data_IF_306870656842
#
_entry.id   IF_306870656842
#
_cell.length_a   1.000
_cell.length_b   1.000
_cell.length_c   1.000
_cell.angle_alpha   90.00
_cell.angle_beta   90.00
_cell.angle_gamma   90.00
#
_symmetry.space_group_name_H-M   'P 1'
#
loop_
_entity.id
_entity.type
_entity.pdbx_description
1 polymer ?
#
# COMPACT_ATOMS: atom_id res chain seq x y z
N UNK A 1 -8.29 75.32 -24.86
CA UNK A 1 -8.22 74.02 -24.40
C UNK A 1 -9.11 73.13 -24.93
N UNK A 2 -8.41 72.05 -25.73
CA UNK A 2 -8.96 70.67 -25.79
C UNK A 2 -8.80 69.64 -25.03
N UNK A 3 -10.19 69.30 -24.61
CA UNK A 3 -10.26 67.77 -23.58
C UNK A 3 -9.49 66.54 -24.60
N UNK A 4 -8.43 65.96 -23.75
CA UNK A 4 -8.41 64.47 -23.90
C UNK A 4 -9.26 63.85 -23.87
N UNK A 5 -10.12 62.57 -24.41
CA UNK A 5 -10.96 61.45 -24.23
C UNK A 5 -9.72 60.32 -24.88
N UNK A 6 -9.85 59.63 -23.68
CA UNK A 6 -9.39 58.42 -23.23
C UNK A 6 -9.62 56.84 -23.73
N UNK A 7 -9.05 56.49 -25.07
CA UNK A 7 -10.13 55.49 -25.48
C UNK A 7 -9.40 54.06 -24.10
N UNK A 8 -10.22 53.33 -23.78
CA UNK A 8 -9.83 52.42 -23.29
C UNK A 8 -9.88 51.13 -24.29
N UNK A 9 -8.75 50.52 -24.20
CA UNK A 9 -8.73 49.15 -24.76
C UNK A 9 -8.61 48.06 -24.01
N UNK A 10 -10.28 47.20 -23.94
CA UNK A 10 -10.32 46.20 -22.99
C UNK A 10 -9.96 45.26 -24.00
N UNK A 11 -8.55 44.45 -23.59
CA UNK A 11 -8.11 43.42 -24.19
C UNK A 11 -9.11 42.28 -23.50
N UNK A 12 -10.23 41.48 -24.34
CA UNK A 12 -11.28 40.13 -23.80
C UNK A 12 -10.09 38.82 -24.07
N UNK A 13 -9.26 38.39 -23.07
CA UNK A 13 -8.77 37.30 -23.28
C UNK A 13 -9.62 36.16 -23.84
N UNK A 14 -9.93 35.54 -24.29
CA UNK A 14 -10.57 34.10 -24.54
C UNK A 14 -9.56 33.35 -24.13
N UNK A 15 -9.95 32.82 -22.98
CA UNK A 15 -9.28 31.60 -22.38
C UNK A 15 -10.07 30.32 -22.68
N UNK A 16 -9.49 29.84 -23.92
CA UNK A 16 -10.00 28.10 -25.07
C UNK A 16 -9.80 27.27 -23.60
N UNK A 17 -10.58 27.18 -23.14
CA UNK A 17 -10.96 25.55 -22.12
C UNK A 17 -10.30 24.34 -23.28
N UNK A 18 -9.42 23.95 -23.60
CA UNK A 18 -8.72 22.80 -24.24
C UNK A 18 -9.73 21.56 -23.40
N UNK A 19 -10.68 21.80 -23.87
CA UNK A 19 -11.40 20.45 -23.47
C UNK A 19 -10.37 19.03 -23.56
N UNK A 20 -9.73 18.46 -23.20
CA UNK A 20 -9.22 17.33 -22.96
C UNK A 20 -9.93 16.16 -24.08
N UNK A 21 -9.06 15.90 -25.06
CA UNK A 21 -9.88 14.84 -25.92
C UNK A 21 -10.17 13.49 -25.35
N UNK A 22 -11.93 13.10 -25.74
CA UNK A 22 -11.76 11.88 -24.37
C UNK A 22 -11.46 10.47 -25.78
N UNK A 23 -11.05 9.90 -25.43
CA UNK A 23 -10.55 8.31 -25.71
C UNK A 23 -11.75 7.39 -25.20
N UNK A 24 -12.10 6.37 -26.15
CA UNK A 24 -12.65 5.14 -26.23
C UNK A 24 -12.08 4.01 -25.24
N UNK A 25 -12.16 3.59 -24.38
CA UNK A 25 -11.88 2.61 -24.13
C UNK A 25 -12.94 1.23 -23.29
N UNK A 26 -12.52 -0.09 -24.06
CA UNK A 26 -13.45 -1.29 -24.31
C UNK A 26 -12.73 -2.16 -23.64
N UNK A 27 -13.15 -2.89 -22.65
CA UNK A 27 -12.55 -4.17 -21.70
C UNK A 27 -13.39 -5.28 -21.97
N UNK A 28 -12.84 -5.92 -23.07
CA UNK A 28 -13.54 -7.26 -23.10
C UNK A 28 -12.70 -8.45 -21.85
N UNK A 29 -13.80 -9.23 -21.08
CA UNK A 29 -12.98 -10.41 -20.59
C UNK A 29 -13.69 -11.67 -20.55
N UNK A 30 -13.15 -12.51 -21.14
CA UNK A 30 -13.11 -14.29 -21.69
C UNK A 30 -12.19 -14.99 -20.87
N UNK A 31 -13.17 -15.35 -20.08
CA UNK A 31 -12.66 -16.16 -18.50
C UNK A 31 -12.50 -17.54 -19.29
N UNK A 32 -11.35 -18.55 -18.77
CA UNK A 32 -10.89 -19.80 -19.46
C UNK A 32 -12.30 -21.02 -19.20
N UNK A 33 -12.77 -21.87 -19.68
CA UNK A 33 -13.49 -22.76 -19.49
C UNK A 33 -13.55 -22.57 -18.05
N UNK A 34 -12.77 -23.00 -17.79
CA UNK A 34 -12.23 -23.63 -16.16
C UNK A 34 -12.87 -22.32 -14.98
N UNK A 35 -12.38 -21.35 -15.78
CA UNK A 35 -12.96 -20.01 -15.17
C UNK A 35 -14.53 -19.63 -15.26
N UNK A 36 -15.26 -20.43 -15.82
CA UNK A 36 -16.63 -20.07 -15.75
C UNK A 36 -17.27 -20.84 -15.34
N UNK A 37 -18.82 -19.78 -14.69
CA UNK A 37 -19.34 -20.41 -13.76
C UNK A 37 -20.69 -20.11 -14.53
N UNK A 38 -22.03 -21.03 -14.11
CA UNK A 38 -23.52 -20.38 -14.30
C UNK A 38 -23.79 -18.84 -13.82
N UNK A 39 -23.13 -18.78 -12.58
CA UNK A 39 -23.84 -17.69 -12.07
C UNK A 39 -22.65 -16.64 -11.85
N UNK A 40 -21.34 -16.36 -12.72
CA UNK A 40 -21.00 -15.57 -12.56
C UNK A 40 -20.98 -14.46 -13.12
N UNK A 41 -20.70 -13.08 -12.32
CA UNK A 41 -20.93 -12.10 -12.69
C UNK A 41 -19.18 -11.51 -12.45
N UNK A 42 -18.65 -10.65 -14.01
CA UNK A 42 -17.40 -10.26 -13.34
C UNK A 42 -17.38 -8.41 -13.06
N UNK A 43 -16.80 -8.13 -12.34
CA UNK A 43 -16.32 -6.45 -11.59
C UNK A 43 -15.08 -6.71 -12.53
N UNK A 44 -15.02 -4.76 -12.64
CA UNK A 44 -13.41 -4.16 -12.92
C UNK A 44 -13.77 -3.50 -11.53
N UNK A 45 -12.32 -3.20 -11.09
CA UNK A 45 -11.86 -2.46 -9.54
C UNK A 45 -10.34 -1.80 -10.38
N UNK A 46 -10.42 -0.51 -10.25
CA UNK A 46 -9.39 0.00 -10.59
C UNK A 46 -9.08 1.82 -9.96
N UNK A 47 -7.67 1.98 -10.36
CA UNK A 47 -7.33 3.88 -9.59
C UNK A 47 -8.42 5.11 -10.09
N UNK A 48 -9.52 4.69 -11.00
CA UNK A 48 -10.27 5.62 -11.48
C UNK A 48 -11.58 5.55 -11.28
N UNK A 49 -12.34 6.66 -10.81
CA UNK A 49 -13.86 6.74 -10.62
C UNK A 49 -15.05 5.78 -11.49
N UNK A 50 -14.49 5.64 -12.75
CA UNK A 50 -15.29 4.62 -13.71
C UNK A 50 -15.15 3.02 -13.32
N UNK A 51 -13.82 2.96 -12.65
CA UNK A 51 -13.00 1.36 -11.94
C UNK A 51 -13.75 1.40 -10.72
N UNK A 52 -14.75 2.38 -10.26
CA UNK A 52 -15.20 2.10 -8.87
C UNK A 52 -14.26 2.09 -7.29
N UNK A 53 -12.60 3.00 -7.84
CA UNK A 53 -11.93 3.42 -6.94
C UNK A 53 -11.11 2.36 -5.98
N UNK A 54 -11.11 1.11 -6.40
CA UNK A 54 -10.43 0.02 -5.98
C UNK A 54 -11.80 -1.09 -5.15
N UNK A 55 -12.84 -0.69 -5.04
CA UNK A 55 -13.76 -1.71 -4.77
C UNK A 55 -14.45 -2.71 -5.52
N UNK A 56 -13.59 -3.67 -5.25
CA UNK A 56 -13.81 -4.84 -6.37
C UNK A 56 -15.23 -5.47 -6.93
N UNK A 57 -16.63 -4.71 -6.16
CA UNK A 57 -17.92 -4.96 -6.22
C UNK A 57 -18.65 -3.99 -7.26
N UNK A 58 -18.16 -2.80 -7.04
CA UNK A 58 -18.44 -1.87 -7.65
C UNK A 58 -19.37 -1.51 -8.57
N UNK A 59 -18.02 -1.87 -9.85
CA UNK A 59 -18.61 -2.18 -11.35
C UNK A 59 -18.61 -3.04 -11.95
N UNK A 60 -19.89 -3.45 -11.89
CA UNK A 60 -20.18 -4.96 -12.74
C UNK A 60 -20.09 -4.68 -14.48
N UNK A 61 -19.22 -5.53 -15.10
CA UNK A 61 -18.99 -5.81 -16.72
C UNK A 61 -20.58 -6.50 -16.99
N UNK A 62 -21.03 -5.17 -18.18
CA UNK A 62 -21.63 -6.21 -18.96
C UNK A 62 -21.96 -7.54 -19.26
N UNK A 63 -22.91 -8.32 -19.47
CA UNK A 63 -22.59 -9.64 -19.85
C UNK A 63 -23.07 -10.01 -21.10
N UNK A 64 -22.43 -9.58 -22.45
CA UNK A 64 -22.40 -10.15 -23.76
C UNK A 64 -22.82 -11.14 -24.37
N UNK A 65 -22.50 -12.59 -23.52
CA UNK A 65 -22.91 -13.70 -23.89
C UNK A 65 -22.22 -14.93 -22.73
N UNK A 66 -22.46 -16.15 -22.73
CA UNK A 66 -22.05 -16.94 -21.64
C UNK A 66 -20.46 -16.78 -21.76
N UNK A 67 -19.31 -16.39 -22.14
CA UNK A 67 -18.17 -16.35 -22.28
C UNK A 67 -17.57 -15.04 -21.75
N UNK A 68 -18.28 -13.74 -22.30
CA UNK A 68 -18.08 -12.76 -22.40
C UNK A 68 -18.58 -11.73 -21.92
N UNK A 69 -17.82 -10.87 -20.93
CA UNK A 69 -17.94 -9.63 -20.54
C UNK A 69 -17.55 -8.40 -21.05
N UNK A 70 -17.90 -7.35 -20.53
CA UNK A 70 -17.71 -6.14 -21.73
C UNK A 70 -17.76 -4.76 -20.30
N UNK A 71 -16.81 -4.27 -20.48
CA UNK A 71 -16.56 -2.84 -19.70
C UNK A 71 -16.52 -1.94 -21.16
N UNK A 72 -16.85 -0.80 -21.02
CA UNK A 72 -16.87 0.56 -21.85
C UNK A 72 -16.82 1.85 -21.08
N UNK A 73 -15.72 2.77 -21.26
CA UNK A 73 -16.08 4.11 -20.84
C UNK A 73 -15.01 5.49 -21.49
N UNK A 74 -15.18 6.42 -21.83
CA UNK A 74 -14.11 7.46 -22.06
C UNK A 74 -13.46 8.19 -21.27
N UNK A 75 -11.56 8.03 -21.68
CA UNK A 75 -11.24 8.31 -20.33
C UNK A 75 -10.53 9.85 -21.46
N UNK A 76 -9.61 10.76 -20.40
CA UNK A 76 -8.94 11.67 -21.13
C UNK A 76 -7.53 11.37 -21.77
N UNK A 77 -7.10 11.96 -22.69
CA UNK A 77 -6.33 11.35 -23.51
C UNK A 77 -5.15 11.48 -22.05
N UNK A 78 -4.10 10.63 -22.56
CA UNK A 78 -2.49 10.29 -21.29
C UNK A 78 -3.36 9.78 -19.90
N UNK A 79 -4.62 9.62 -20.14
CA UNK A 79 -4.84 9.00 -18.57
C UNK A 79 -4.16 7.98 -18.38
N UNK A 80 -3.59 7.77 -17.60
CA UNK A 80 -2.94 6.48 -16.80
C UNK A 80 -4.33 5.80 -16.31
N UNK A 81 -4.46 4.39 -16.49
CA UNK A 81 -5.82 3.33 -15.91
C UNK A 81 -4.64 1.95 -15.40
N UNK A 82 -5.17 1.87 -14.12
CA UNK A 82 -4.01 0.91 -13.43
C UNK A 82 -5.81 -0.09 -13.05
N UNK A 83 -5.91 -1.58 -13.02
CA UNK A 83 -7.24 -2.27 -12.77
C UNK A 83 -6.80 -3.61 -12.56
N UNK A 84 -7.78 -4.28 -12.02
CA UNK A 84 -7.79 -5.51 -11.96
C UNK A 84 -9.58 -6.05 -12.21
N UNK A 85 -9.43 -7.34 -12.63
CA UNK A 85 -10.85 -8.35 -12.77
C UNK A 85 -11.00 -8.69 -11.42
N UNK A 86 -12.39 -8.86 -11.27
CA UNK A 86 -12.77 -9.53 -10.12
C UNK A 86 -14.36 -9.87 -10.46
N UNK A 87 -14.66 -11.15 -9.31
CA UNK A 87 -16.02 -12.19 -9.77
C UNK A 87 -16.54 -11.48 -8.04
N UNK A 88 -16.79 -10.16 -7.76
CA UNK A 88 -17.24 -9.44 -6.83
C UNK A 88 -16.78 -9.38 -5.66
N UNK A 89 -15.27 -9.92 -5.50
CA UNK A 89 -14.36 -9.82 -4.41
C UNK A 89 -13.15 -9.89 -4.77
N UNK A 90 -11.96 -9.36 -4.05
CA UNK A 90 -10.81 -9.69 -3.78
C UNK A 90 -10.07 -10.93 -3.45
N UNK A 91 -10.93 -12.10 -2.88
CA UNK A 91 -10.87 -13.65 -2.63
C UNK A 91 -11.44 -14.01 -3.84
N UNK A 92 -11.58 -13.63 -4.85
CA UNK A 92 -11.96 -14.13 -6.16
C UNK A 92 -11.23 -13.43 -7.46
N UNK A 93 -10.10 -12.63 -7.30
CA UNK A 93 -9.22 -11.97 -8.25
C UNK A 93 -8.94 -12.76 -9.72
N UNK A 94 -8.62 -12.34 -10.13
CA UNK A 94 -9.02 -12.64 -11.89
C UNK A 94 -6.90 -13.36 -11.88
N UNK A 95 -7.08 -14.42 -12.17
CA UNK A 95 -5.54 -15.36 -11.79
C UNK A 95 -5.09 -15.19 -13.56
N UNK A 96 -3.66 -15.48 -14.15
CA UNK A 96 -3.31 -14.99 -15.63
C UNK A 96 -2.28 -16.58 -15.33
N UNK A 97 -1.95 -16.91 -14.58
CA UNK A 97 -0.92 -18.37 -14.03
C UNK A 97 -1.41 -18.66 -12.92
N UNK A 98 -1.60 -20.25 -12.67
CA UNK A 98 -1.77 -21.03 -11.62
C UNK A 98 -0.81 -20.81 -10.43
N UNK A 99 0.61 -20.14 -11.08
CA UNK A 99 1.75 -20.44 -9.65
C UNK A 99 2.00 -18.54 -9.54
N UNK A 100 0.95 -17.88 -10.17
CA UNK A 100 1.31 -16.15 -10.28
C UNK A 100 0.26 -15.67 -9.25
N UNK A 101 0.73 -14.66 -8.36
CA UNK A 101 0.12 -13.29 -7.72
C UNK A 101 -0.70 -12.76 -8.68
N UNK A 102 -1.65 -12.14 -8.34
CA UNK A 102 -2.47 -11.35 -8.81
C UNK A 102 -1.62 -9.83 -9.04
N UNK A 103 -1.63 -9.52 -10.65
CA UNK A 103 -0.98 -8.15 -11.26
C UNK A 103 -2.03 -7.53 -11.63
N UNK A 104 -1.77 -6.18 -11.24
CA UNK A 104 -2.52 -5.09 -12.08
C UNK A 104 -2.01 -4.58 -13.58
N UNK A 105 -3.82 -4.97 -14.09
CA UNK A 105 -3.36 -4.50 -15.59
C UNK A 105 -3.39 -3.50 -15.25
N UNK A 106 -2.34 -2.45 -16.34
CA UNK A 106 -1.90 -1.18 -16.78
C UNK A 106 -2.34 -0.72 -18.01
N UNK A 107 -2.46 0.66 -18.36
CA UNK A 107 -3.36 1.13 -19.35
C UNK A 107 -2.45 2.33 -19.52
N UNK A 108 -1.94 3.02 -20.66
CA UNK A 108 -1.96 4.31 -20.76
C UNK A 108 -2.61 4.31 -22.28
N UNK A 109 -3.60 5.86 -21.88
CA UNK A 109 -4.57 6.11 -23.09
C UNK A 109 -4.32 6.85 -24.22
N UNK A 110 -3.60 6.03 -25.34
CA UNK A 110 -3.08 7.35 -26.23
C UNK A 110 -4.40 7.68 -27.76
N UNK A 111 -5.05 6.62 -27.91
CA UNK A 111 -6.07 6.17 -28.66
C UNK A 111 -7.25 5.50 -28.51
N UNK A 112 -8.29 5.07 -28.81
CA UNK A 112 -9.47 4.41 -28.91
C UNK A 112 -9.00 2.84 -28.30
N UNK A 113 -9.41 2.23 -27.31
CA UNK A 113 -7.75 0.76 -27.34
C UNK A 113 -9.16 -0.08 -26.82
N UNK A 114 -9.50 -1.39 -27.67
CA UNK A 114 -9.75 -2.49 -26.81
C UNK A 114 -8.57 -3.15 -26.33
N UNK A 115 -9.07 -3.86 -25.33
CA UNK A 115 -8.38 -4.80 -24.42
C UNK A 115 -8.76 -6.23 -24.33
N UNK A 116 -8.84 -7.03 -24.56
CA UNK A 116 -9.16 -8.67 -24.15
C UNK A 116 -8.02 -9.31 -22.92
N UNK A 117 -8.73 -9.49 -21.94
CA UNK A 117 -8.37 -9.93 -21.01
C UNK A 117 -8.93 -11.30 -20.47
N UNK A 118 -8.04 -12.36 -20.72
CA UNK A 118 -8.75 -13.60 -20.20
C UNK A 118 -8.04 -14.48 -19.15
N UNK A 119 -9.09 -14.53 -18.21
CA UNK A 119 -8.38 -14.92 -17.01
C UNK A 119 -8.19 -16.73 -16.71
N UNK A 120 -7.47 -17.16 -16.42
CA UNK A 120 -7.52 -18.62 -16.03
C UNK A 120 -8.20 -19.40 -14.90
N UNK A 121 -7.99 -18.75 -14.28
CA UNK A 121 -8.73 -19.22 -12.77
C UNK A 121 -9.18 -17.49 -11.73
N UNK A 122 -10.03 -18.52 -10.79
CA UNK A 122 -10.10 -17.18 -9.69
C UNK A 122 -9.28 -17.61 -8.79
N UNK A 123 -9.00 -16.76 -7.65
CA UNK A 123 -8.21 -16.85 -6.75
C UNK A 123 -8.70 -18.18 -5.51
N UNK A 124 -9.67 -17.70 -5.44
CA UNK A 124 -10.42 -18.81 -4.21
C UNK A 124 -10.29 -20.12 -4.82
N UNK A 125 -10.31 -20.24 -6.17
CA UNK A 125 -10.45 -21.61 -6.68
C UNK A 125 -9.68 -22.54 -6.59
N UNK A 126 -8.38 -22.05 -6.72
CA UNK A 126 -6.44 -22.23 -6.41
C UNK A 126 -6.23 -22.66 -5.07
N UNK A 127 -6.43 -22.03 -4.38
CA UNK A 127 -6.39 -21.72 -2.64
C UNK A 127 -7.45 -23.31 -1.82
N UNK A 128 -7.99 -23.98 -2.84
CA UNK A 128 -8.43 -25.00 -2.09
C UNK A 128 -7.56 -26.06 -1.57
N UNK A 129 -6.47 -26.19 -2.10
CA UNK A 129 -5.57 -26.65 -0.60
C UNK A 129 -4.97 -25.53 -0.25
N UNK A 130 -5.75 -25.22 1.04
CA UNK A 130 -4.89 -24.14 2.37
C UNK A 130 -3.70 -25.01 2.42
N UNK A 131 -3.11 -23.36 2.24
CA UNK A 131 -1.41 -23.71 2.98
C UNK A 131 -1.37 -24.05 4.36
N UNK A 132 -0.47 -24.17 5.16
CA UNK A 132 -0.90 -24.73 6.14
C UNK A 132 -0.10 -23.66 7.27
N UNK A 133 -0.40 -23.57 7.77
CA UNK A 133 0.19 -22.34 9.07
C UNK A 133 1.73 -22.56 9.02
N UNK A 134 2.16 -21.34 8.69
CA UNK A 134 3.79 -21.50 9.33
C UNK A 134 4.08 -20.19 9.70
N UNK A 135 3.70 -20.09 10.51
CA UNK A 135 4.50 -18.93 11.70
C UNK A 135 5.52 -19.27 12.64
N UNK A 136 6.72 -18.85 12.32
CA UNK A 136 7.67 -19.27 13.02
C UNK A 136 8.51 -18.48 14.11
N UNK A 137 8.07 -19.24 15.45
CA UNK A 137 8.38 -18.22 16.80
C UNK A 137 7.27 -17.96 17.53
N UNK A 138 7.01 -17.34 18.21
CA UNK A 138 5.92 -17.17 19.24
C UNK A 138 5.05 -16.19 18.57
N UNK A 139 3.43 -16.23 18.36
CA UNK A 139 2.84 -15.01 18.55
C UNK A 139 1.87 -15.24 19.44
N UNK A 140 1.52 -13.93 19.75
CA UNK A 140 0.32 -13.81 21.06
C UNK A 140 -0.59 -12.86 19.81
N UNK A 141 -2.34 -13.34 20.31
CA UNK A 141 -3.40 -12.54 19.82
C UNK A 141 -3.94 -11.51 20.18
N UNK A 142 -4.34 -9.87 19.93
CA UNK A 142 -5.09 -9.38 20.90
C UNK A 142 -6.38 -9.06 19.20
N UNK A 143 -7.65 -9.28 20.10
CA UNK A 143 -8.57 -10.18 18.97
C UNK A 143 -9.84 -8.34 19.29
N UNK A 144 -10.56 -7.95 18.01
CA UNK A 144 -11.67 -7.49 18.05
C UNK A 144 -11.48 -6.24 18.40
N UNK A 145 -9.86 -5.75 18.93
CA UNK A 145 -9.80 -3.98 18.88
C UNK A 145 -10.64 -2.74 18.34
N UNK A 146 -10.77 -1.96 18.80
CA UNK A 146 -11.70 -0.75 18.47
C UNK A 146 -11.11 0.53 18.91
N UNK A 147 -11.16 1.54 17.79
CA UNK A 147 -10.76 2.73 18.12
C UNK A 147 -11.69 4.17 18.12
N UNK A 148 -12.00 5.28 18.86
CA UNK A 148 -13.06 6.17 18.41
C UNK A 148 -12.70 6.54 16.50
N UNK A 149 -14.13 6.72 16.52
CA UNK A 149 -13.95 7.26 14.85
C UNK A 149 -13.58 6.27 13.94
N UNK A 150 -13.43 4.61 14.60
CA UNK A 150 -13.05 3.97 13.07
C UNK A 150 -14.77 3.04 13.03
N UNK A 151 -14.96 2.68 11.85
CA UNK A 151 -15.91 2.04 11.78
C UNK A 151 -15.96 0.45 12.22
N UNK A 152 -14.92 -0.06 11.95
CA UNK A 152 -14.67 -1.69 11.99
C UNK A 152 -13.20 -1.75 13.07
N UNK A 153 -13.50 -2.99 14.02
CA UNK A 153 -12.82 -3.51 14.98
C UNK A 153 -11.75 -4.40 14.45
N UNK A 154 -10.53 -4.73 14.24
CA UNK A 154 -9.70 -5.26 14.27
C UNK A 154 -8.76 -6.00 14.99
N UNK A 155 -7.84 -7.13 14.44
CA UNK A 155 -7.04 -8.07 15.19
C UNK A 155 -5.76 -7.65 15.18
N UNK A 156 -4.52 -7.87 15.95
CA UNK A 156 -3.48 -7.65 16.22
C UNK A 156 -2.84 -9.11 16.49
N UNK A 157 -1.91 -9.05 15.47
CA UNK A 157 -0.77 -10.24 15.61
C UNK A 157 0.64 -9.80 16.43
N UNK A 158 1.06 -10.09 17.85
CA UNK A 158 2.22 -9.70 17.99
C UNK A 158 3.09 -11.07 18.27
N UNK A 159 4.31 -11.09 17.20
CA UNK A 159 5.25 -11.75 17.02
C UNK A 159 6.80 -11.11 18.11
N UNK A 160 7.06 -12.53 19.04
CA UNK A 160 8.03 -12.10 19.89
C UNK A 160 9.28 -12.70 19.40
N UNK A 161 10.76 -11.50 19.68
CA UNK A 161 12.22 -12.01 19.48
C UNK A 161 12.37 -13.91 20.54
N UNK A 162 13.53 -14.17 19.80
CA UNK A 162 14.07 -15.52 19.91
C UNK A 162 14.24 -15.70 21.66
N UNK A 163 14.84 -14.71 22.01
CA UNK A 163 15.08 -14.35 23.70
C UNK A 163 14.12 -14.10 24.37
N UNK A 164 12.85 -13.53 23.93
CA UNK A 164 11.82 -12.98 24.79
C UNK A 164 11.20 -13.73 26.13
N UNK A 165 11.56 -15.12 26.01
CA UNK A 165 10.96 -15.92 27.39
C UNK A 165 12.07 -15.71 28.16
N UNK A 166 13.43 -16.07 27.22
CA UNK A 166 14.95 -16.59 29.09
C UNK A 166 14.92 -15.23 29.15
N UNK A 167 15.24 -14.34 28.78
CA UNK A 167 15.54 -12.81 28.88
C UNK A 167 14.28 -12.00 29.37
N UNK A 168 14.24 -12.12 30.73
CA UNK A 168 12.48 -11.52 31.58
C UNK A 168 13.11 -10.21 31.57
N UNK A 169 14.41 -8.98 31.78
CA UNK A 169 14.86 -7.86 32.21
C UNK A 169 15.02 -7.15 30.70
N UNK A 170 15.06 -8.03 29.24
CA UNK A 170 15.58 -7.61 28.43
C UNK A 170 13.92 -6.33 27.95
N UNK A 171 14.41 -5.20 27.44
CA UNK A 171 13.28 -4.39 26.85
C UNK A 171 13.82 -4.51 24.89
N UNK A 172 12.92 -4.27 24.50
CA UNK A 172 12.66 -4.90 22.82
C UNK A 172 12.57 -3.27 22.00
N UNK A 173 12.93 -2.94 20.94
CA UNK A 173 12.54 -1.87 19.88
C UNK A 173 11.01 -2.67 19.13
N UNK A 174 10.09 -2.02 18.91
CA UNK A 174 9.05 -2.20 18.23
C UNK A 174 8.83 -2.27 16.66
N UNK A 175 8.73 -2.51 16.05
CA UNK A 175 7.76 -3.03 14.39
C UNK A 175 6.95 -2.78 14.18
N UNK A 176 5.56 -2.09 14.39
CA UNK A 176 4.63 -1.65 13.46
C UNK A 176 4.39 -1.98 12.08
N UNK A 177 3.39 -3.03 11.71
CA UNK A 177 3.24 -3.22 10.47
C UNK A 177 2.05 -3.44 9.90
N UNK A 178 1.46 -2.42 9.03
CA UNK A 178 0.25 -2.57 8.64
C UNK A 178 -0.44 -3.51 8.00
N UNK A 179 -1.44 -3.94 7.77
CA UNK A 179 -1.79 -5.17 6.65
C UNK A 179 -1.29 -6.31 7.25
N UNK A 180 -1.73 -6.61 8.58
CA UNK A 180 -1.32 -7.66 10.11
C UNK A 180 -1.33 -9.49 9.48
N UNK A 181 -2.75 -9.20 8.60
CA UNK A 181 -3.17 -10.48 8.26
C UNK A 181 -1.99 -11.49 6.63
N UNK A 182 -0.93 -10.63 6.54
CA UNK A 182 -0.33 -10.71 5.20
C UNK A 182 0.72 -10.93 5.54
N UNK A 183 1.32 -10.61 6.90
CA UNK A 183 2.55 -10.60 7.26
C UNK A 183 3.84 -11.91 8.00
N UNK A 184 3.22 -12.85 8.29
CA UNK A 184 3.48 -13.96 9.02
C UNK A 184 2.62 -15.28 8.44
N UNK A 185 1.64 -15.51 8.23
CA UNK A 185 0.99 -16.98 8.06
C UNK A 185 0.07 -16.56 6.88
N UNK A 186 0.72 -17.52 5.27
CA UNK A 186 0.28 -17.58 4.36
C UNK A 186 -1.41 -17.75 4.28
N UNK A 187 -2.10 -18.42 5.19
CA UNK A 187 -3.65 -19.04 5.35
C UNK A 187 -4.66 -17.45 6.14
N UNK A 188 -3.81 -16.59 6.33
CA UNK A 188 -4.31 -15.59 7.02
C UNK A 188 -4.00 -14.41 5.26
N UNK A 189 -3.14 -14.42 4.75
CA UNK A 189 -2.80 -13.66 3.64
C UNK A 189 -3.84 -13.60 2.75
N UNK A 190 -3.82 -12.06 2.47
CA UNK A 190 -5.49 -11.70 1.11
C UNK A 190 -4.47 -12.40 -0.33
N UNK A 191 -3.22 -12.70 -0.47
CA UNK A 191 -3.36 -13.49 -1.91
C UNK A 191 -2.78 -14.53 -1.64
N UNK A 192 -2.86 -15.49 -0.34
CA UNK A 192 -2.05 -16.92 0.01
C UNK A 192 -0.69 -16.79 -0.05
N UNK A 193 -0.27 -15.98 -0.04
CA UNK A 193 1.24 -15.71 0.23
C UNK A 193 1.32 -14.08 1.49
N UNK A 194 2.12 -14.91 2.16
CA UNK A 194 2.82 -13.83 3.68
C UNK A 194 4.05 -13.47 2.97
N UNK A 195 4.39 -12.35 3.86
CA UNK A 195 5.54 -11.62 3.72
C UNK A 195 6.68 -12.32 4.53
N UNK A 196 6.32 -13.10 4.65
CA UNK A 196 7.73 -14.12 5.72
C UNK A 196 8.61 -13.39 6.76
N UNK A 197 8.16 -12.29 7.45
CA UNK A 197 8.82 -11.46 8.22
C UNK A 197 9.05 -11.96 9.60
N UNK A 198 8.47 -13.29 9.87
CA UNK A 198 8.96 -13.67 11.08
C UNK A 198 10.20 -14.90 10.95
N UNK A 199 10.04 -15.46 9.88
CA UNK A 199 11.27 -15.83 9.13
C UNK A 199 12.54 -15.15 9.22
N UNK A 200 12.22 -13.90 8.43
CA UNK A 200 13.56 -12.77 7.84
C UNK A 200 13.98 -12.34 9.17
N UNK A 201 12.86 -11.87 9.77
CA UNK A 201 13.59 -11.44 11.10
C UNK A 201 14.08 -12.48 12.36
N UNK A 202 13.63 -13.48 12.57
CA UNK A 202 14.84 -14.42 13.04
C UNK A 202 16.06 -15.10 12.74
N UNK A 203 15.70 -14.84 11.04
CA UNK A 203 16.98 -15.15 10.82
C UNK A 203 18.24 -14.02 10.67
N UNK A 204 17.73 -12.49 10.44
CA UNK A 204 18.36 -11.42 10.57
C UNK A 204 19.04 -11.53 12.11
N UNK A 205 18.43 -11.90 12.88
CA UNK A 205 18.72 -12.09 14.52
C UNK A 205 19.22 -12.72 14.82
N UNK A 206 19.66 -13.89 14.38
CA UNK A 206 20.40 -14.95 14.96
C UNK A 206 21.83 -14.38 14.23
N UNK A 207 21.67 -13.98 12.82
CA UNK A 207 23.20 -14.02 12.38
C UNK A 207 23.67 -12.41 12.95
N UNK A 208 23.12 -12.08 13.57
CA UNK A 208 23.42 -10.41 14.27
C UNK A 208 23.55 -9.54 13.65
N UNK A 209 22.53 -9.90 12.76
CA UNK A 209 22.75 -8.08 11.66
C UNK A 209 21.56 -7.35 12.28
N UNK A 210 20.53 -7.51 13.10
CA UNK A 210 19.59 -7.10 13.55
C UNK A 210 19.62 -7.04 14.79
N UNK A 211 19.24 -5.61 15.61
CA UNK A 211 18.46 -6.37 17.29
C UNK A 211 17.42 -7.11 16.93
N UNK A 212 17.42 -7.85 18.53
CA UNK A 212 16.02 -8.24 18.60
C UNK A 212 15.08 -7.19 18.55
N UNK A 213 13.93 -7.33 18.20
CA UNK A 213 12.88 -6.21 18.06
C UNK A 213 11.79 -7.44 18.08
N UNK A 214 10.31 -6.68 18.71
CA UNK A 214 9.04 -7.35 19.13
C UNK A 214 8.64 -6.30 17.44
N UNK A 215 7.36 -7.11 16.62
CA UNK A 215 6.64 -7.50 15.51
C UNK A 215 4.99 -7.12 15.47
N UNK A 216 4.47 -6.05 15.93
CA UNK A 216 3.01 -5.86 16.06
C UNK A 216 2.63 -6.23 14.42
N UNK A 217 1.33 -7.28 14.01
CA UNK A 217 0.91 -6.75 12.67
C UNK A 217 -0.24 -6.15 13.16
N UNK A 218 -1.22 -5.17 12.83
CA UNK A 218 -2.54 -4.38 12.53
C UNK A 218 -3.39 -4.82 11.45
N UNK A 219 -3.66 -5.55 11.30
CA UNK A 219 -5.08 -5.91 10.35
C UNK A 219 -5.80 -5.09 9.78
N UNK A 220 -5.65 -5.26 8.65
CA UNK A 220 -6.41 -4.89 8.03
C UNK A 220 -8.11 -4.77 7.69
N UNK A 221 -9.14 -3.14 7.25
CA UNK A 221 -10.53 -3.12 8.15
C UNK A 221 -11.07 -3.11 6.22
N UNK A 222 -12.41 -3.23 5.69
CA UNK A 222 -12.38 -3.04 4.73
C UNK A 222 -12.45 -1.61 4.04
N UNK A 223 -12.65 -0.45 5.19
CA UNK A 223 -12.24 1.02 5.12
C UNK A 223 -10.78 1.23 4.64
N UNK A 224 -9.84 0.15 4.86
CA UNK A 224 -8.36 0.47 4.66
C UNK A 224 -7.73 1.39 3.69
N UNK A 225 -8.89 1.95 2.33
CA UNK A 225 -8.05 2.91 1.46
C UNK A 225 -7.99 4.36 2.30
N UNK A 226 -9.61 4.24 2.84
CA UNK A 226 -9.61 6.11 3.48
C UNK A 226 -8.56 5.65 5.13
N UNK A 227 -8.44 5.00 5.92
CA UNK A 227 -7.73 4.27 6.73
C UNK A 227 -6.34 4.93 6.69
N UNK A 228 -6.16 4.38 5.41
CA UNK A 228 -4.26 4.26 5.11
C UNK A 228 -4.03 5.75 4.30
N UNK A 229 -4.96 6.65 3.97
CA UNK A 229 -4.65 8.00 3.32
C UNK A 229 -4.67 9.17 4.25
N UNK A 230 -4.37 10.32 4.55
CA UNK A 230 -5.02 11.66 4.74
C UNK A 230 -5.93 12.01 4.64
N UNK A 231 -6.95 11.57 5.64
CA UNK A 231 -8.55 11.68 5.68
C UNK A 231 -8.50 11.76 7.13
N UNK A 232 -9.88 12.00 7.76
CA UNK A 232 -10.47 11.78 8.79
C UNK A 232 -10.49 10.64 9.58
N UNK A 233 -10.52 9.43 8.27
CA UNK A 233 -10.55 7.60 8.57
C UNK A 233 -9.22 7.53 8.81
N UNK A 234 -8.31 8.14 8.01
CA UNK A 234 -6.61 7.89 8.54
C UNK A 234 -6.15 8.59 9.48
N UNK A 235 -6.81 9.89 10.26
CA UNK A 235 -6.58 10.47 11.51
C UNK A 235 -7.12 9.62 12.77
N UNK A 236 -8.27 9.32 12.54
CA UNK A 236 -8.44 8.09 13.63
C UNK A 236 -8.08 7.04 13.54
N UNK A 237 -7.52 6.49 12.28
CA UNK A 237 -6.53 5.19 12.03
C UNK A 237 -4.92 5.00 12.99
N UNK A 238 -5.02 6.23 12.83
CA UNK A 238 -3.71 7.00 13.17
C UNK A 238 -3.61 7.38 15.06
N UNK A 239 -4.55 7.59 15.45
CA UNK A 239 -5.09 7.85 16.88
C UNK A 239 -5.45 6.51 17.61
N UNK A 240 -5.93 4.91 16.66
CA UNK A 240 -6.14 4.13 17.41
C UNK A 240 -4.45 3.47 17.84
N UNK A 241 -3.87 3.47 16.34
CA UNK A 241 -2.67 2.87 16.42
C UNK A 241 -1.75 3.69 17.95
N UNK A 242 -1.84 4.22 18.25
CA UNK A 242 -1.10 5.66 19.29
C UNK A 242 -1.75 5.15 20.62
N UNK A 243 -3.05 5.58 20.16
CA UNK A 243 -3.38 5.52 21.91
C UNK A 243 -4.15 3.87 22.29
N UNK A 244 -4.55 3.02 21.75
CA UNK A 244 -4.83 1.86 21.67
C UNK A 244 -3.68 0.39 21.17
N UNK A 245 -3.34 0.54 20.21
CA UNK A 245 -2.21 -0.69 19.83
C UNK A 245 -0.96 -0.38 20.45
N UNK A 246 -0.17 1.08 20.29
CA UNK A 246 0.51 1.03 21.00
C UNK A 246 1.03 1.34 22.91
N UNK A 247 -0.32 1.68 23.20
CA UNK A 247 -0.56 1.83 24.43
C UNK A 247 -0.63 0.30 24.89
N UNK A 248 -1.44 -0.56 24.75
CA UNK A 248 -1.71 -2.33 24.98
C UNK A 248 -0.52 -2.80 24.87
N UNK A 249 0.45 -2.29 23.55
CA UNK A 249 1.83 -3.24 23.06
C UNK A 249 2.87 -2.70 24.74
N UNK A 250 3.01 -1.80 24.82
CA UNK A 250 3.52 -0.86 25.86
C UNK A 250 3.30 -1.51 27.23
N UNK A 251 1.97 -1.60 27.43
CA UNK A 251 1.64 -2.34 28.79
C UNK A 251 1.68 -3.63 29.02
N UNK A 252 1.61 -4.32 28.02
CA UNK A 252 1.65 -5.95 27.67
C UNK A 252 2.94 -6.64 27.86
N UNK A 253 4.07 -5.98 26.95
CA UNK A 253 5.52 -6.50 26.32
C UNK A 253 6.59 -5.64 26.87
N UNK A 254 7.53 -5.82 26.96
CA UNK A 254 8.70 -5.45 27.65
C UNK A 254 9.50 -4.55 26.15
N UNK A 255 8.87 -3.85 26.41
CA UNK A 255 8.84 -2.60 25.03
C UNK A 255 10.32 -1.36 25.32
N UNK A 256 10.87 -0.86 24.29
CA UNK A 256 11.65 0.18 24.25
C UNK A 256 10.55 1.24 23.82
N UNK A 257 9.80 2.22 24.27
CA UNK A 257 8.97 2.87 24.68
C UNK A 257 9.39 4.35 23.67
N UNK A 258 10.52 4.49 23.42
CA UNK A 258 10.88 5.81 22.85
C UNK A 258 11.14 5.75 21.27
N UNK A 259 10.86 6.95 20.50
CA UNK A 259 10.62 6.84 19.13
C UNK A 259 11.60 6.28 18.71
N UNK A 260 13.00 6.63 18.78
CA UNK A 260 13.84 6.13 18.21
C UNK A 260 14.25 4.12 18.09
N UNK A 261 13.35 3.87 19.00
CA UNK A 261 13.13 2.26 18.93
C UNK A 261 11.72 1.99 18.37
N UNK A 262 11.03 2.86 18.12
CA UNK A 262 9.63 2.53 17.52
C UNK A 262 9.58 2.70 16.14
N UNK A 263 9.02 1.46 14.92
CA UNK A 263 9.06 1.91 13.91
C UNK A 263 7.70 1.53 13.31
N UNK A 264 7.53 1.73 12.05
CA UNK A 264 6.28 1.38 11.40
C UNK A 264 6.40 0.95 9.53
N UNK A 265 5.97 0.31 9.07
CA UNK A 265 6.28 -0.48 7.74
C UNK A 265 5.16 -0.60 7.38
N UNK A 266 4.95 -0.54 5.61
CA UNK A 266 3.83 -1.29 5.09
C UNK A 266 4.33 -1.12 3.85
N UNK A 267 3.16 -1.68 2.65
CA UNK A 267 2.91 -1.67 1.50
C UNK A 267 2.53 -1.03 0.31
N UNK A 268 2.35 -0.53 -0.70
CA UNK A 268 1.29 0.19 -1.08
C UNK A 268 0.56 1.36 -0.55
N UNK A 269 -0.67 1.52 -0.07
CA UNK A 269 -1.31 2.40 0.27
C UNK A 269 -0.71 2.37 1.81
N UNK A 270 -0.04 1.05 2.70
CA UNK A 270 0.24 1.05 4.01
C UNK A 270 1.34 1.37 3.81
N UNK A 271 2.22 1.74 3.03
CA UNK A 271 3.56 2.52 2.63
C UNK A 271 3.59 3.91 2.54
N UNK A 272 2.29 4.73 1.79
CA UNK A 272 1.87 5.67 2.14
C UNK A 272 1.65 6.16 3.60
N UNK A 273 0.78 5.23 4.33
CA UNK A 273 0.54 5.55 5.62
C UNK A 273 1.42 5.79 6.52
N UNK A 274 2.32 4.91 6.54
CA UNK A 274 3.80 4.06 7.26
C UNK A 274 4.38 5.87 7.02
N UNK A 275 4.80 6.32 5.96
CA UNK A 275 5.44 7.93 5.46
C UNK A 275 4.56 9.04 6.31
N UNK A 276 2.97 9.10 6.20
CA UNK A 276 2.13 9.68 7.50
C UNK A 276 2.14 9.75 8.46
N UNK A 277 2.78 8.29 9.25
CA UNK A 277 2.64 8.44 10.83
C UNK A 277 4.32 8.60 11.14
N UNK A 278 5.22 8.85 10.43
CA UNK A 278 6.38 9.49 10.82
C UNK A 278 6.45 10.76 10.54
N UNK A 279 5.66 11.81 9.58
CA UNK A 279 5.90 12.84 8.83
C UNK A 279 5.12 13.61 9.85
N UNK A 280 3.76 13.25 10.37
CA UNK A 280 2.59 13.71 11.15
C UNK A 280 3.08 13.82 12.86
N UNK A 281 3.42 12.22 13.26
CA UNK A 281 4.01 11.94 14.84
C UNK A 281 5.36 11.79 14.57
N UNK A 282 6.30 12.23 14.58
CA UNK A 282 7.50 12.33 14.82
C UNK A 282 8.39 12.18 16.30
N UNK A 283 7.00 12.40 17.24
CA UNK A 283 6.99 12.28 18.57
C UNK A 283 7.11 10.90 18.69
N UNK A 284 6.49 9.80 18.56
CA UNK A 284 5.65 8.61 18.56
C UNK A 284 6.69 7.48 17.63
N UNK A 285 6.63 7.73 16.48
CA UNK A 285 7.54 6.89 15.53
C UNK A 285 8.76 7.82 14.56
N UNK A 286 9.67 7.43 15.12
CA UNK A 286 10.89 7.70 14.37
C UNK A 286 11.72 6.78 13.03
N UNK A 287 10.78 5.66 12.71
CA UNK A 287 11.10 5.46 11.56
C UNK A 287 9.81 4.95 10.61
N UNK A 288 10.38 4.95 9.73
CA UNK A 288 9.43 4.44 8.71
C UNK A 288 9.92 3.58 7.26
N UNK A 289 8.91 2.14 7.92
CA UNK A 289 9.58 1.87 5.84
C UNK A 289 8.51 1.46 5.12
N UNK A 290 8.39 2.23 3.82
CA UNK A 290 7.47 2.54 2.74
C UNK A 290 7.68 1.82 1.55
N UNK A 291 7.75 0.14 1.21
CA UNK A 291 7.42 -0.57 -0.15
C UNK A 291 6.78 -0.10 -0.79
N UNK A 292 6.66 0.10 -2.21
CA UNK A 292 6.20 0.38 -3.01
C UNK A 292 5.01 1.60 -3.07
N UNK A 293 5.39 2.26 -1.95
CA UNK A 293 4.24 3.54 -1.74
C UNK A 293 3.07 4.09 -2.45
N UNK A 294 2.04 4.11 -2.49
CA UNK A 294 1.08 4.70 -3.65
C UNK A 294 1.23 6.24 -3.36
N UNK A 295 2.04 7.02 -3.84
CA UNK A 295 2.16 8.19 -3.60
C UNK A 295 1.29 9.11 -4.91
N UNK A 296 0.46 8.37 -5.43
CA UNK A 296 -0.25 8.86 -6.48
C UNK A 296 -1.34 8.86 -5.49
N UNK A 297 -1.98 8.27 -4.61
CA UNK A 297 -3.39 8.52 -3.78
C UNK A 297 -3.66 9.83 -3.97
N UNK A 298 -5.01 10.73 -3.97
CA UNK A 298 -5.25 11.91 -3.24
C UNK A 298 -4.81 12.88 -4.39
N UNK A 299 -4.55 12.85 -5.61
CA UNK A 299 -3.98 13.89 -6.59
C UNK A 299 -2.73 13.91 -5.84
N UNK A 300 -2.17 12.98 -5.11
CA UNK A 300 -0.51 13.12 -4.87
C UNK A 300 -0.33 14.21 -3.68
N UNK A 301 -1.78 14.26 -2.63
CA UNK A 301 -1.52 15.45 -1.72
C UNK A 301 -0.47 15.37 -0.78
N UNK A 302 -0.10 13.97 -0.60
CA UNK A 302 1.38 13.42 0.72
C UNK A 302 2.78 14.23 -0.18
N UNK A 303 2.61 14.20 -1.12
CA UNK A 303 3.77 14.42 -2.31
C UNK A 303 4.26 15.87 -2.30
N UNK A 304 2.92 16.42 -2.27
CA UNK A 304 2.87 17.91 -2.61
C UNK A 304 3.30 18.94 -1.11
N UNK A 305 2.29 18.08 0.17
CA UNK A 305 2.53 18.67 1.53
C UNK A 305 4.11 18.70 1.75
N UNK A 306 4.51 17.60 1.74
CA UNK A 306 5.83 17.28 2.23
C UNK A 306 7.06 18.01 1.29
N UNK A 307 6.67 18.30 0.00
CA UNK A 307 7.20 19.64 -0.72
C UNK A 307 7.40 21.09 0.12
N UNK A 308 6.21 21.29 0.16
CA UNK A 308 5.99 22.55 0.32
C UNK A 308 6.53 22.78 2.02
N UNK A 309 6.51 22.03 3.18
CA UNK A 309 6.78 21.77 4.13
C UNK A 309 7.94 22.69 4.35
N UNK A 310 7.80 23.99 5.30
CA UNK A 310 8.96 24.96 5.00
C UNK A 310 9.75 24.55 6.41
N UNK A 311 9.26 24.33 7.62
CA UNK A 311 9.55 23.57 9.15
C UNK A 311 10.91 23.22 9.00
N UNK A 312 11.81 22.84 10.39
CA UNK A 312 13.14 22.48 10.73
C UNK A 312 12.58 20.59 10.09
N UNK A 313 13.70 20.39 9.51
CA UNK A 313 14.27 18.65 9.54
C UNK A 313 13.29 17.46 10.30
N UNK A 314 12.15 16.78 10.27
CA UNK A 314 12.51 15.97 11.31
C UNK A 314 13.24 14.88 11.57
N UNK A 315 14.22 14.58 12.78
CA UNK A 315 14.55 13.66 12.96
C UNK A 315 13.82 12.24 13.38
N UNK A 316 13.34 11.53 11.62
CA UNK A 316 13.01 10.42 11.45
C UNK A 316 14.07 9.74 10.72
N UNK A 317 13.71 8.57 10.48
CA UNK A 317 14.55 7.49 9.48
C UNK A 317 13.77 7.17 8.61
N UNK A 318 13.83 6.83 7.43
CA UNK A 318 12.50 6.64 6.01
C UNK A 318 13.38 5.62 4.88
N UNK A 319 12.98 4.75 4.93
CA UNK A 319 13.47 3.76 3.93
C UNK A 319 11.89 3.74 3.03
N UNK A 320 12.43 3.51 1.71
CA UNK A 320 11.87 3.98 0.72
C UNK A 320 12.40 2.91 -0.47
N UNK A 321 10.94 1.79 -1.15
CA UNK A 321 11.38 1.46 -2.16
C UNK A 321 10.71 1.12 -3.40
N UNK A 322 10.63 0.88 -5.04
CA UNK A 322 9.85 0.63 -5.71
C UNK A 322 10.17 -0.35 -6.81
N UNK A 323 9.42 -1.19 -7.38
CA UNK A 323 9.97 -2.24 -8.15
C UNK A 323 9.65 -1.82 -10.18
N UNK A 324 10.93 -2.44 -10.43
CA UNK A 324 10.55 -1.46 -11.34
C UNK A 324 9.87 -2.15 -12.73
N UNK A 325 8.59 -2.97 -12.49
CA UNK A 325 7.46 -3.64 -13.30
C UNK A 325 6.17 -2.81 -12.77
N UNK A 326 6.38 -1.92 -11.56
CA UNK A 326 5.52 -0.63 -10.91
C UNK A 326 5.54 0.12 -11.60
N UNK A 327 4.94 0.38 -12.54
CA UNK A 327 5.57 1.52 -13.91
C UNK A 327 5.10 3.06 -13.30
N UNK A 328 3.61 2.95 -12.68
CA UNK A 328 2.87 3.87 -11.65
C UNK A 328 3.44 4.87 -10.70
N UNK A 329 3.99 3.22 -10.33
CA UNK A 329 4.73 4.10 -8.68
C UNK A 329 5.88 4.84 -8.90
N UNK A 330 6.84 4.36 -9.74
CA UNK A 330 8.31 5.15 -10.09
C UNK A 330 7.93 6.43 -10.34
N UNK A 331 7.56 7.12 -10.86
CA UNK A 331 7.26 8.49 -10.90
C UNK A 331 7.37 9.11 -9.53
N UNK A 332 6.67 8.39 -8.52
CA UNK A 332 6.04 9.18 -6.99
C UNK A 332 7.27 8.58 -6.57
N UNK A 333 7.92 7.70 -6.62
CA UNK A 333 8.58 7.41 -5.74
C UNK A 333 10.20 7.85 -6.26
N UNK A 334 10.39 8.13 -7.14
CA UNK A 334 11.46 8.97 -7.22
C UNK A 334 11.04 10.46 -6.99
N UNK A 335 10.48 10.86 -6.98
CA UNK A 335 10.17 12.82 -6.34
C UNK A 335 10.15 12.29 -4.90
N UNK A 336 9.45 11.80 -4.55
CA UNK A 336 9.78 11.59 -3.09
C UNK A 336 10.85 11.63 -2.58
N UNK A 337 11.81 10.43 -3.24
CA UNK A 337 13.28 10.25 -2.83
C UNK A 337 13.93 11.92 -3.27
N UNK A 338 13.95 12.16 -4.23
CA UNK A 338 14.51 14.13 -4.64
C UNK A 338 14.00 15.24 -3.55
N UNK A 339 12.24 14.91 -3.24
CA UNK A 339 12.08 15.72 -2.01
C UNK A 339 12.65 16.05 -0.61
N UNK A 340 12.63 14.23 -0.25
CA UNK A 340 13.48 14.06 0.67
C UNK A 340 14.71 14.56 0.85
N UNK A 341 15.50 14.34 -0.05
CA UNK A 341 17.39 14.44 -0.15
C UNK A 341 17.03 16.54 0.00
N UNK A 342 16.33 17.05 -0.87
CA UNK A 342 15.82 18.38 -0.41
C UNK A 342 15.72 19.12 0.67
N UNK A 343 14.72 18.34 1.77
CA UNK A 343 15.10 18.20 3.18
C UNK A 343 15.64 17.93 3.77
N UNK A 344 17.06 17.63 3.39
CA UNK A 344 18.11 17.24 3.71
C UNK A 344 18.72 15.79 4.38
N UNK A 345 17.49 15.16 4.41
CA UNK A 345 17.52 13.62 4.32
C UNK A 345 18.83 12.97 3.84
N UNK A 346 19.61 12.29 4.16
CA UNK A 346 20.73 11.66 3.62
C UNK A 346 21.10 10.02 3.05
N UNK A 347 21.32 9.79 2.59
CA UNK A 347 21.47 8.14 2.37
C UNK A 347 22.28 7.54 3.22
N UNK A 348 21.93 6.24 3.38
CA UNK A 348 22.70 5.25 4.51
C UNK A 348 22.56 6.20 6.10
N UNK A 349 22.07 7.20 6.35
CA UNK A 349 22.12 8.10 7.70
C UNK A 349 20.35 7.74 8.00
N UNK A 350 19.61 8.63 7.47
CA UNK A 350 18.57 8.95 7.95
C UNK A 350 17.51 9.01 6.57
N UNK A 351 17.58 8.50 5.64
CA UNK A 351 17.25 8.10 4.17
C UNK A 351 17.70 6.48 3.22
N UNK A 352 17.42 5.73 3.24
CA UNK A 352 17.72 4.43 2.67
C UNK A 352 16.47 4.61 1.03
N UNK A 353 16.84 4.15 0.21
CA UNK A 353 16.63 3.78 -0.71
C UNK A 353 16.76 2.84 -1.85
N UNK A 354 15.91 2.10 -2.49
CA UNK A 354 16.14 0.30 -3.11
C UNK A 354 15.31 0.89 -4.51
N UNK A 355 15.92 0.47 -5.66
CA UNK A 355 15.29 0.13 -6.95
C UNK A 355 15.24 -1.25 -7.31
N UNK A 356 14.07 -2.29 -7.33
CA UNK A 356 14.39 -3.03 -7.89
C UNK A 356 13.43 -4.06 -9.03
N UNK A 357 14.53 -3.49 -10.33
CA UNK A 357 14.21 -4.00 -11.54
C UNK A 357 13.22 -4.32 -12.02
N UNK A 358 13.33 -5.94 -11.12
CA UNK A 358 11.96 -6.94 -11.04
C UNK A 358 10.92 -7.16 -10.41
N UNK A 359 11.19 -6.15 -9.49
CA UNK A 359 10.07 -6.22 -8.49
C UNK A 359 8.54 -5.90 -9.38
N UNK A 360 7.05 -6.46 -8.98
CA UNK A 360 6.43 -6.02 -9.32
C UNK A 360 5.03 -5.71 -7.99
N UNK A 361 3.81 -5.23 -7.94
CA UNK A 361 3.29 -5.20 -6.87
C UNK A 361 2.49 -5.97 -5.95
N UNK A 362 3.39 -7.18 -5.47
CA UNK A 362 2.83 -7.99 -5.15
C UNK A 362 3.67 -8.72 -3.64
N UNK A 363 3.02 -9.35 -2.04
CA UNK A 363 3.69 -10.12 -1.16
C UNK A 363 4.87 -10.87 -1.30
N UNK A 364 4.57 -11.68 -2.30
CA UNK A 364 5.76 -12.28 -3.19
C UNK A 364 6.82 -11.52 -3.26
N UNK A 365 7.16 -10.15 -3.81
CA UNK A 365 8.00 -9.30 -3.83
C UNK A 365 9.01 -8.48 -2.80
N UNK A 366 7.66 -8.22 -1.82
CA UNK A 366 7.80 -7.27 -0.74
C UNK A 366 8.32 -8.19 0.26
N UNK A 367 8.07 -9.56 0.33
CA UNK A 367 8.45 -10.70 1.39
C UNK A 367 10.24 -10.84 0.55
N UNK A 368 10.91 -10.41 -0.74
CA UNK A 368 11.71 -10.73 -0.91
C UNK A 368 12.62 -9.60 -0.71
N UNK A 369 11.68 -8.18 -0.31
CA UNK A 369 12.67 -7.25 0.02
C UNK A 369 12.52 -6.46 1.39
N UNK A 370 11.60 -6.86 2.21
CA UNK A 370 11.47 -6.51 3.40
C UNK A 370 12.65 -6.45 4.62
N UNK A 371 14.05 -7.38 4.57
CA UNK A 371 15.25 -7.63 5.20
C UNK A 371 15.78 -6.39 5.02
N UNK A 372 15.66 -5.63 3.47
CA UNK A 372 15.95 -3.95 3.60
C UNK A 372 16.15 -3.08 4.74
N UNK A 373 14.67 -2.66 4.62
CA UNK A 373 13.92 -1.70 6.14
C UNK A 373 14.54 -2.29 7.31
N UNK A 374 14.76 -3.62 7.53
CA UNK A 374 14.95 -3.91 9.18
C UNK A 374 16.23 -3.62 9.11
N UNK A 375 16.99 -4.02 8.48
CA UNK A 375 18.45 -3.89 8.46
C UNK A 375 18.80 -2.06 8.31
N UNK A 376 18.06 -1.75 8.04
CA UNK A 376 18.24 0.13 7.85
C UNK A 376 17.39 0.36 9.09
N UNK A 377 16.20 -0.22 9.61
CA UNK A 377 16.33 0.25 11.00
C UNK A 377 16.68 -0.15 12.03
N UNK A 378 16.56 -1.62 12.19
CA UNK A 378 17.15 -1.89 13.52
C UNK A 378 18.58 -2.69 13.27
N UNK A 379 19.34 -2.41 12.29
CA UNK A 379 20.76 -3.12 12.10
C UNK A 379 21.72 -2.51 13.37
N UNK A 380 22.29 -4.07 13.76
CA UNK A 380 23.71 -3.37 15.07
C UNK A 380 24.33 -2.61 14.01
N UNK A 381 24.92 -1.56 14.59
CA UNK A 381 26.18 -0.97 14.42
C UNK A 381 27.74 -1.37 14.92
#
# INVERSE_FOLDING_TARGET
MPTLKTFGIILLFWVHLMSAQQLRVTILVEPSVTARDSGLNVFIAGNRSEFGKWNPSSIRLERISDSLWKFESNFDTLSFLEFKITAGSWEQEALFDSNKSPTNTTLQVTKDTTLIIRPLFWKRRILQQKPEPMIRGKVDYHRQLGGDGLNHNRDIIVWLPPSYEKNTKKHYPVLYMHDGQNIFDPTTAFTGYDWRVDEVADSLIRMKVIEEIIIVGIYNSPDRLPEYSDSELGSAYMNFVINVVKALVDSTYRTKQSKEHTGIIGSSLGGLSSLLFVWKRPDVFGMAGCLSPSFWYDDEKTLKEIREYSGHKKHIKIYLDCGGREKELISGYKRMVEILKTKGYKKGKDLDYTFESNGTHSEHYWAKRVWRPLVFMFGRR
#
